data_IF_452326355561
#
_entry.id   IF_452326355561
#
_cell.length_a   1.000
_cell.length_b   1.000
_cell.length_c   1.000
_cell.angle_alpha   90.00
_cell.angle_beta   90.00
_cell.angle_gamma   90.00
#
_symmetry.space_group_name_H-M   'P 1'
#
loop_
_entity.id
_entity.type
_entity.pdbx_description
1 polymer ?
#
# COMPACT_ATOMS: atom_id res chain seq x y z
N UNK A 1 -9.31 7.13 25.62
CA UNK A 1 -9.95 7.86 26.46
C UNK A 1 -10.51 9.31 26.14
N UNK A 2 -8.90 10.03 26.09
CA UNK A 2 -9.31 11.47 25.86
C UNK A 2 -9.98 12.09 24.43
N UNK A 3 -9.89 11.70 23.40
CA UNK A 3 -10.74 11.63 22.45
C UNK A 3 -12.10 11.30 22.48
N UNK A 4 -12.35 10.38 22.86
CA UNK A 4 -14.17 10.25 23.24
C UNK A 4 -14.71 11.13 23.92
N UNK A 5 -14.05 11.40 25.34
CA UNK A 5 -14.53 12.79 26.00
C UNK A 5 -14.61 14.17 25.36
N UNK A 6 -13.83 14.31 24.15
CA UNK A 6 -13.43 15.54 23.36
C UNK A 6 -15.07 15.54 22.23
N UNK A 7 -14.94 14.66 21.72
CA UNK A 7 -16.23 13.66 20.84
C UNK A 7 -17.60 13.81 21.68
N UNK A 8 -17.95 13.14 23.11
CA UNK A 8 -18.80 13.91 23.81
C UNK A 8 -19.15 15.15 24.14
N UNK A 9 -18.25 15.87 24.34
CA UNK A 9 -18.57 17.29 24.39
C UNK A 9 -18.77 18.01 23.62
N UNK A 10 -18.25 18.04 22.08
CA UNK A 10 -19.05 18.06 20.83
C UNK A 10 -20.63 18.01 20.92
N UNK A 11 -20.85 16.82 20.91
CA UNK A 11 -22.69 16.21 20.99
C UNK A 11 -22.84 16.86 21.85
N UNK A 12 -22.76 16.54 23.16
CA UNK A 12 -23.63 17.93 24.02
C UNK A 12 -23.89 19.51 23.79
N UNK A 13 -22.37 19.90 23.45
CA UNK A 13 -22.85 21.00 22.94
C UNK A 13 -23.75 21.66 21.55
N UNK A 14 -23.48 20.50 20.66
CA UNK A 14 -24.98 20.47 19.34
C UNK A 14 -26.00 20.07 20.29
N UNK A 15 -26.35 19.46 21.08
CA UNK A 15 -27.60 19.19 21.61
C UNK A 15 -28.12 20.62 22.38
N UNK A 16 -27.47 21.22 23.13
CA UNK A 16 -27.46 22.56 23.56
C UNK A 16 -27.93 23.95 22.40
N UNK A 17 -26.97 23.52 21.36
CA UNK A 17 -27.23 24.60 20.06
C UNK A 17 -28.76 24.32 19.44
N UNK A 18 -29.35 22.93 18.97
CA UNK A 18 -30.53 22.54 18.60
C UNK A 18 -31.50 23.11 19.33
N UNK A 19 -31.39 23.20 20.82
CA UNK A 19 -32.52 23.46 21.98
C UNK A 19 -32.71 24.79 22.08
N UNK A 20 -31.68 25.79 21.52
CA UNK A 20 -31.84 27.16 21.25
C UNK A 20 -32.07 27.79 20.50
N UNK A 21 -31.95 26.68 19.26
CA UNK A 21 -32.57 26.49 17.94
C UNK A 21 -31.58 27.66 17.07
N UNK A 22 -30.03 27.69 17.27
CA UNK A 22 -29.18 27.95 16.49
C UNK A 22 -29.05 26.95 15.84
N UNK A 23 -29.10 25.85 15.58
CA UNK A 23 -29.44 24.50 14.89
C UNK A 23 -30.42 23.74 14.79
N UNK A 24 -30.69 24.49 13.63
CA UNK A 24 -32.27 23.17 12.62
C UNK A 24 -32.36 21.95 12.51
N UNK A 25 -32.69 21.28 13.40
CA UNK A 25 -32.71 19.52 12.90
C UNK A 25 -33.27 19.34 11.68
N UNK A 26 -34.05 20.14 10.94
CA UNK A 26 -34.89 19.67 9.74
C UNK A 26 -33.97 20.37 8.60
N UNK A 27 -32.79 21.01 8.65
CA UNK A 27 -31.93 21.46 7.38
C UNK A 27 -30.55 21.43 7.80
N UNK A 28 -29.94 20.13 8.27
CA UNK A 28 -28.36 20.47 8.38
C UNK A 28 -26.96 19.70 7.54
N UNK A 29 -26.34 19.97 7.45
CA UNK A 29 -24.96 19.02 7.03
C UNK A 29 -24.49 18.88 8.23
N UNK A 30 -24.26 17.93 9.04
CA UNK A 30 -23.41 17.30 9.91
C UNK A 30 -21.96 18.30 10.32
N UNK A 31 -21.50 18.40 9.20
CA UNK A 31 -20.08 19.18 8.87
C UNK A 31 -20.15 20.85 9.71
N UNK A 32 -21.77 20.86 9.14
CA UNK A 32 -21.86 22.65 9.86
C UNK A 32 -22.43 22.49 11.25
N UNK A 33 -23.26 21.73 11.67
CA UNK A 33 -23.35 21.41 12.98
C UNK A 33 -22.24 21.25 13.26
N UNK A 34 -21.05 20.35 13.27
CA UNK A 34 -19.46 20.30 14.27
C UNK A 34 -19.14 20.89 14.20
N UNK A 35 -18.73 22.08 13.24
CA UNK A 35 -17.78 23.41 13.23
C UNK A 35 -18.72 24.29 14.09
N UNK A 36 -19.89 24.55 14.57
CA UNK A 36 -20.33 25.73 15.68
C UNK A 36 -20.34 25.17 16.47
N UNK A 37 -20.45 23.68 16.91
CA UNK A 37 -20.42 23.67 18.28
C UNK A 37 -18.94 23.43 18.83
N UNK A 38 -17.62 23.15 17.71
CA UNK A 38 -16.38 23.73 17.58
C UNK A 38 -15.88 24.86 18.07
N UNK A 39 -16.66 25.75 17.79
CA UNK A 39 -16.58 27.18 17.45
C UNK A 39 -17.05 27.62 18.90
N UNK A 40 -18.11 26.89 19.43
CA UNK A 40 -18.92 27.43 20.94
C UNK A 40 -17.87 27.25 21.60
N UNK A 41 -17.15 26.37 21.74
CA UNK A 41 -15.98 25.46 22.62
C UNK A 41 -15.37 26.21 22.68
N UNK A 42 -14.57 26.50 21.38
CA UNK A 42 -13.24 27.43 21.58
C UNK A 42 -13.81 29.22 22.39
N UNK A 43 -14.80 29.50 22.12
CA UNK A 43 -15.35 30.59 22.90
C UNK A 43 -15.26 30.45 24.55
N UNK A 44 -15.72 29.47 24.89
CA UNK A 44 -15.87 29.05 26.39
C UNK A 44 -14.52 28.73 26.91
N UNK A 45 -13.46 28.22 26.14
CA UNK A 45 -12.20 27.88 26.02
C UNK A 45 -11.44 29.02 27.16
N UNK A 46 -10.84 28.73 28.45
CA UNK A 46 -9.96 29.70 28.75
C UNK A 46 -8.48 30.47 27.86
N UNK A 47 -8.66 31.67 27.74
CA UNK A 47 -7.86 32.28 27.18
C UNK A 47 -7.40 33.61 27.35
N UNK A 48 -6.38 33.34 28.34
CA UNK A 48 -5.33 34.68 29.08
C UNK A 48 -6.74 34.90 30.24
N UNK A 49 -6.55 36.90 30.49
CA UNK A 49 -7.64 37.11 31.17
C UNK A 49 -8.87 37.83 30.16
N UNK A 50 -8.99 36.93 29.33
CA UNK A 50 -9.88 37.30 28.05
C UNK A 50 -11.30 36.48 28.61
N UNK A 51 -12.72 37.48 29.08
CA UNK A 51 -14.00 36.79 29.42
C UNK A 51 -14.71 36.16 28.39
N UNK A 52 -15.61 35.60 28.15
CA UNK A 52 -16.54 35.43 26.93
C UNK A 52 -17.13 36.69 26.58
N UNK A 53 -17.34 37.69 27.32
CA UNK A 53 -17.67 38.80 26.18
C UNK A 53 -16.55 39.70 25.82
N UNK A 54 -15.25 39.47 26.12
CA UNK A 54 -14.13 40.05 25.43
C UNK A 54 -14.10 39.74 24.80
N UNK A 55 -14.19 38.15 24.42
CA UNK A 55 -14.19 37.53 23.10
C UNK A 55 -15.33 37.59 22.00
N UNK A 56 -16.20 37.75 22.25
CA UNK A 56 -17.43 38.14 21.61
C UNK A 56 -17.20 39.67 20.91
N UNK A 57 -17.15 40.54 21.73
CA UNK A 57 -16.91 41.29 20.83
C UNK A 57 -15.57 41.55 19.92
N UNK A 58 -14.63 41.14 20.46
CA UNK A 58 -13.12 41.47 19.42
C UNK A 58 -13.28 40.57 18.04
N UNK A 59 -13.92 39.08 18.13
CA UNK A 59 -15.02 38.37 16.77
C UNK A 59 -15.32 39.36 16.54
N UNK A 60 -16.31 40.17 16.90
CA UNK A 60 -17.56 40.99 16.05
C UNK A 60 -16.75 42.08 15.10
N UNK A 61 -15.69 42.61 15.95
CA UNK A 61 -14.75 43.54 15.70
C UNK A 61 -13.95 43.49 14.27
N UNK A 62 -13.22 42.07 14.08
CA UNK A 62 -12.50 41.61 13.32
C UNK A 62 -13.05 40.78 12.30
N UNK A 63 -14.41 40.21 12.48
CA UNK A 63 -15.36 39.20 11.74
C UNK A 63 -15.00 39.59 10.26
N UNK A 64 -15.15 40.97 9.78
CA UNK A 64 -15.59 41.34 8.83
C UNK A 64 -14.18 41.50 7.93
N UNK A 65 -13.22 41.40 9.13
CA UNK A 65 -11.69 41.90 7.93
C UNK A 65 -11.30 40.29 7.60
N UNK A 66 -11.58 39.66 8.30
CA UNK A 66 -11.11 38.00 8.14
C UNK A 66 -11.44 37.40 6.81
N UNK A 67 -10.96 37.39 5.58
CA UNK A 67 -11.25 37.00 4.59
C UNK A 67 -10.94 35.75 4.45
N UNK A 68 -11.36 35.21 3.20
CA UNK A 68 -11.05 34.00 2.88
C UNK A 68 -9.28 34.12 2.48
N UNK A 69 -8.75 35.00 1.44
CA UNK A 69 -7.49 35.14 1.27
C UNK A 69 -6.34 35.17 2.42
N UNK A 70 -7.22 36.03 3.47
CA UNK A 70 -6.05 35.93 5.31
C UNK A 70 -6.16 34.79 5.71
N UNK A 71 -7.63 33.86 5.54
CA UNK A 71 -7.31 32.75 6.07
C UNK A 71 -6.20 31.25 5.59
N UNK A 72 -6.43 31.60 4.30
CA UNK A 72 -4.83 31.06 3.64
C UNK A 72 -3.91 31.31 3.33
N UNK A 73 -3.69 32.77 3.47
CA UNK A 73 -2.10 33.10 3.99
C UNK A 73 -2.43 32.45 5.25
N UNK A 74 -2.91 32.75 6.55
CA UNK A 74 -2.69 32.25 7.76
C UNK A 74 -2.46 30.61 7.63
N UNK A 75 -3.12 30.02 6.89
CA UNK A 75 -2.75 28.30 7.01
C UNK A 75 -1.20 27.99 6.38
N UNK A 76 -0.75 28.85 5.59
CA UNK A 76 0.57 28.72 5.05
C UNK A 76 1.48 29.13 6.00
N UNK A 77 1.29 29.84 6.78
CA UNK A 77 2.02 30.51 7.78
C UNK A 77 2.55 29.76 8.79
N UNK A 78 1.16 28.46 9.41
CA UNK A 78 1.11 27.94 10.61
C UNK A 78 1.66 26.36 9.86
N UNK A 79 1.34 26.19 8.37
CA UNK A 79 1.48 24.81 8.12
C UNK A 79 3.38 24.82 8.38
N UNK A 80 4.24 26.09 8.37
CA UNK A 80 5.51 25.98 8.28
C UNK A 80 6.20 26.14 6.85
N UNK A 81 5.62 25.90 5.88
CA UNK A 81 6.07 26.02 4.80
C UNK A 81 6.40 27.69 4.31
N UNK A 82 7.30 28.06 4.77
CA UNK A 82 7.73 29.30 4.17
C UNK A 82 8.29 30.38 5.55
N UNK A 83 9.95 30.07 5.55
CA UNK A 83 10.43 31.18 5.81
C UNK A 83 11.49 31.94 5.16
N UNK A 84 10.51 32.57 4.23
CA UNK A 84 11.17 33.59 3.93
C UNK A 84 9.69 34.91 3.70
N UNK A 85 8.96 35.39 4.17
CA UNK A 85 8.21 36.52 3.42
C UNK A 85 7.51 37.23 5.22
N UNK A 86 8.34 37.51 6.08
CA UNK A 86 7.63 38.91 7.27
C UNK A 86 8.08 39.85 6.64
N UNK A 87 7.31 40.62 5.89
CA UNK A 87 7.38 41.75 5.83
C UNK A 87 6.30 42.08 4.84
N UNK A 88 5.15 43.14 5.30
CA UNK A 88 4.46 43.58 4.27
C UNK A 88 2.92 42.91 4.33
N UNK A 89 2.21 42.61 5.50
CA UNK A 89 0.97 42.84 5.18
C UNK A 89 0.03 43.80 5.52
N UNK A 90 0.73 44.54 4.70
CA UNK A 90 -0.21 45.82 4.33
C UNK A 90 -0.37 46.53 2.94
N UNK A 91 0.03 46.18 2.32
CA UNK A 91 0.07 45.89 0.58
C UNK A 91 -0.67 45.30 -0.15
N UNK A 92 -1.86 44.21 -0.09
CA UNK A 92 -2.70 44.08 -0.61
C UNK A 92 -4.15 44.91 -1.46
N UNK A 93 -3.93 45.64 -1.86
CA UNK A 93 -5.11 46.92 -2.30
C UNK A 93 -3.65 47.15 -3.95
N UNK A 94 -3.96 46.36 -5.42
CA UNK A 94 -4.41 46.71 -6.40
C UNK A 94 -4.51 45.96 -7.23
N UNK A 95 -5.89 45.95 -8.16
CA UNK A 95 -5.74 45.12 -8.98
C UNK A 95 -4.88 45.31 -10.24
N UNK A 96 -4.35 44.06 -10.69
CA UNK A 96 -4.28 44.29 -11.98
C UNK A 96 -3.70 42.53 -12.86
N UNK A 97 -4.76 42.40 -13.33
CA UNK A 97 -5.06 41.45 -14.64
C UNK A 97 -3.51 40.70 -15.00
N UNK A 98 -3.24 39.60 -14.28
CA UNK A 98 -2.27 38.62 -14.92
C UNK A 98 -2.59 37.43 -15.20
N UNK A 99 -2.73 36.77 -16.24
CA UNK A 99 -3.30 35.60 -16.22
C UNK A 99 -2.26 34.30 -15.67
N UNK A 100 -3.23 33.87 -14.17
CA UNK A 100 -2.30 33.12 -13.43
C UNK A 100 -1.96 31.69 -14.35
N UNK A 101 -0.30 31.36 -14.06
CA UNK A 101 0.41 30.71 -14.54
C UNK A 101 -0.34 28.86 -14.18
N UNK A 102 -0.20 28.25 -15.02
CA UNK A 102 -1.08 27.01 -14.33
C UNK A 102 -0.49 26.45 -12.89
N UNK A 103 -1.10 26.41 -11.88
CA UNK A 103 -1.09 25.70 -10.29
C UNK A 103 -0.99 24.34 -11.25
N UNK A 104 0.53 24.13 -11.10
CA UNK A 104 1.00 22.59 -10.71
C UNK A 104 -0.27 21.84 -9.46
N UNK A 105 -1.48 21.02 -10.19
CA UNK A 105 -1.74 20.71 -8.95
C UNK A 105 -0.83 19.98 -7.79
N UNK A 106 -1.03 20.28 -6.89
CA UNK A 106 -0.78 20.03 -5.73
C UNK A 106 -0.85 18.72 -5.07
N UNK A 107 -1.94 18.20 -5.69
CA UNK A 107 -2.50 16.92 -5.62
C UNK A 107 -1.84 15.61 -6.28
N UNK A 108 -0.95 16.27 -7.21
CA UNK A 108 0.15 14.90 -7.62
C UNK A 108 1.23 14.73 -7.23
N UNK A 109 1.46 15.38 -5.77
CA UNK A 109 2.64 14.95 -4.66
C UNK A 109 2.22 14.55 -3.23
N UNK A 110 0.82 14.60 -2.75
CA UNK A 110 0.43 13.56 -1.63
C UNK A 110 0.28 12.28 -1.90
N UNK A 111 0.88 11.13 -0.94
CA UNK A 111 0.44 10.29 -0.99
C UNK A 111 -1.53 10.09 -0.69
N UNK A 112 -1.81 9.26 -1.85
CA UNK A 112 -3.12 8.84 -1.68
C UNK A 112 -3.63 7.27 -1.13
N UNK A 113 -4.63 7.26 -0.71
CA UNK A 113 -5.17 5.64 -0.38
C UNK A 113 -6.35 5.74 -0.46
N UNK A 114 -6.95 4.54 -1.72
CA UNK A 114 -8.14 4.59 -1.42
C UNK A 114 -9.03 3.66 -0.59
N UNK A 115 -10.19 3.17 -0.66
CA UNK A 115 -10.73 2.37 0.60
C UNK A 115 -10.86 1.22 0.27
N UNK A 116 -10.56 0.85 -1.07
CA UNK A 116 -10.14 -0.56 -1.54
C UNK A 116 -9.07 -0.91 -1.35
N UNK A 117 -8.35 -0.28 -1.75
CA UNK A 117 -7.04 -0.55 -1.70
C UNK A 117 -6.56 -1.31 0.10
N UNK A 118 -7.46 -0.14 1.07
CA UNK A 118 -7.06 -0.55 2.22
C UNK A 118 -7.67 -1.67 2.69
N UNK A 119 -8.85 -1.95 2.36
CA UNK A 119 -9.54 -3.14 2.83
C UNK A 119 -8.89 -4.37 2.09
N UNK A 120 -8.52 -4.72 1.35
CA UNK A 120 -8.15 -5.21 0.07
C UNK A 120 -5.90 -5.78 0.87
N UNK A 121 -5.77 -4.49 1.35
CA UNK A 121 -4.30 -4.62 1.59
C UNK A 121 -4.59 -5.36 3.44
N UNK A 122 -6.19 -5.32 3.55
CA UNK A 122 -6.18 -5.55 5.65
C UNK A 122 -6.26 -7.18 5.76
N UNK A 123 -5.71 -8.29 4.68
CA UNK A 123 -5.22 -9.88 4.17
C UNK A 123 -4.23 -9.52 5.00
N UNK A 124 -3.10 -9.12 3.94
CA UNK A 124 -1.65 -8.80 3.89
C UNK A 124 -1.27 -8.25 5.27
N UNK A 125 -1.69 -7.08 5.47
CA UNK A 125 -1.75 -7.06 6.82
C UNK A 125 -2.13 -8.04 8.43
N UNK A 126 -2.46 -8.44 8.40
CA UNK A 126 -2.98 -9.57 8.95
C UNK A 126 -2.10 -10.21 9.34
N UNK A 127 -1.81 -10.90 8.13
CA UNK A 127 -0.77 -11.87 7.96
C UNK A 127 0.62 -11.51 8.53
N UNK A 128 1.16 -9.99 8.10
CA UNK A 128 2.39 -9.60 8.66
C UNK A 128 2.84 -9.58 9.85
N UNK A 129 0.94 -9.12 10.64
CA UNK A 129 1.15 -9.19 12.62
C UNK A 129 1.56 -10.57 12.47
N UNK A 130 0.80 -11.15 12.16
CA UNK A 130 1.20 -12.73 12.61
C UNK A 130 2.31 -13.36 12.58
N UNK A 131 2.92 -12.64 11.22
CA UNK A 131 4.04 -13.76 10.95
C UNK A 131 5.14 -12.80 11.14
N UNK A 132 5.37 -11.14 11.22
CA UNK A 132 6.72 -10.82 11.26
C UNK A 132 6.86 -10.34 12.93
N UNK A 133 5.55 -10.21 13.77
CA UNK A 133 5.58 -9.64 15.06
C UNK A 133 6.44 -10.58 16.26
N UNK A 134 6.63 -11.45 15.64
CA UNK A 134 7.55 -13.04 16.78
C UNK A 134 8.83 -11.99 16.53
N UNK A 135 9.28 -11.53 15.54
CA UNK A 135 10.62 -10.88 14.79
C UNK A 135 11.16 -9.70 15.77
N UNK A 136 9.66 -8.99 16.08
CA UNK A 136 10.03 -7.94 16.75
C UNK A 136 9.81 -8.03 18.19
N UNK A 137 9.66 -9.27 18.69
CA UNK A 137 9.39 -9.05 20.15
C UNK A 137 7.56 -8.84 20.28
N UNK A 138 6.69 -8.21 20.13
CA UNK A 138 5.65 -8.18 19.59
C UNK A 138 4.70 -9.05 19.64
N UNK A 139 3.81 -9.23 20.36
CA UNK A 139 2.28 -10.02 20.60
C UNK A 139 1.46 -9.02 20.08
N UNK A 140 0.98 -10.14 18.39
CA UNK A 140 -0.17 -9.56 17.79
C UNK A 140 -1.88 -10.04 18.65
N UNK A 141 -1.51 -10.41 20.05
CA UNK A 141 -2.57 -10.15 20.83
C UNK A 141 -2.80 -9.00 21.52
N UNK A 142 -1.65 -8.33 21.66
CA UNK A 142 -1.93 -6.83 22.41
C UNK A 142 -2.29 -5.66 21.56
N UNK A 143 -3.49 -5.39 22.04
CA UNK A 143 -4.16 -4.13 20.81
C UNK A 143 -2.67 -2.57 20.82
N UNK A 144 -2.16 -2.45 22.17
CA UNK A 144 -1.63 -1.36 22.10
C UNK A 144 -0.60 -1.06 20.81
N UNK A 145 0.10 -2.70 20.67
CA UNK A 145 1.15 -2.92 20.23
C UNK A 145 0.83 -2.54 18.59
N UNK A 146 -0.52 -3.28 18.46
CA UNK A 146 -1.29 -3.44 17.11
C UNK A 146 -1.26 -1.61 16.96
N UNK A 147 -1.96 -1.43 17.44
CA UNK A 147 -2.70 0.27 17.43
C UNK A 147 -1.44 1.29 17.53
N UNK A 148 -0.77 1.32 17.94
CA UNK A 148 1.04 1.98 17.90
C UNK A 148 1.45 1.77 16.32
N UNK A 149 1.45 1.04 15.92
CA UNK A 149 1.84 0.81 14.92
C UNK A 149 1.25 0.83 13.31
N UNK A 150 -0.16 0.00 12.98
CA UNK A 150 -0.76 -0.31 11.92
C UNK A 150 -1.05 1.05 11.26
N UNK A 151 -1.52 2.33 11.64
CA UNK A 151 -1.54 3.82 10.89
C UNK A 151 -0.75 3.48 9.99
N UNK A 152 0.20 3.71 10.39
CA UNK A 152 1.78 4.01 9.11
C UNK A 152 1.83 2.07 8.19
N UNK A 153 1.98 1.41 8.60
CA UNK A 153 1.96 -0.12 7.96
C UNK A 153 1.00 -0.49 7.06
N UNK A 154 -0.64 -0.35 7.62
CA UNK A 154 -1.30 -0.06 6.83
C UNK A 154 -1.40 0.97 5.39
N UNK A 155 -1.07 2.26 5.59
CA UNK A 155 -1.11 3.14 4.97
C UNK A 155 -0.27 2.84 3.68
N UNK A 156 1.07 2.13 4.24
CA UNK A 156 2.25 1.87 3.20
C UNK A 156 1.68 0.68 2.73
N UNK A 157 1.28 -0.15 3.35
CA UNK A 157 1.04 -1.46 2.35
C UNK A 157 -0.16 -1.31 1.14
N UNK A 158 -1.28 -0.24 2.19
CA UNK A 158 -2.23 -0.25 1.04
C UNK A 158 -1.84 0.63 -0.68
N UNK A 159 -0.78 1.44 0.25
CA UNK A 159 -0.23 2.20 -0.63
C UNK A 159 0.61 1.56 -2.12
N UNK A 160 1.62 0.90 -1.90
CA UNK A 160 1.88 -0.79 -2.49
C UNK A 160 0.73 -1.50 -2.96
N UNK A 161 0.18 -1.82 -2.42
CA UNK A 161 -0.83 -2.58 -3.41
C UNK A 161 -1.77 -2.11 -4.48
N UNK A 162 -2.00 -0.76 -4.18
CA UNK A 162 -2.43 0.29 -5.26
C UNK A 162 -1.92 0.01 -6.90
N UNK A 163 -0.39 0.51 -6.26
CA UNK A 163 1.18 0.36 -7.23
C UNK A 163 0.60 -1.03 -7.88
N UNK A 164 0.23 -2.20 -7.27
CA UNK A 164 0.34 -3.60 -7.64
C UNK A 164 -0.52 -3.77 -8.79
N UNK A 165 -1.67 -2.67 -8.33
CA UNK A 165 -2.94 -3.37 -9.35
C UNK A 165 -2.85 -2.47 -10.61
N UNK A 166 -1.98 -1.13 -10.22
CA UNK A 166 -1.63 -0.63 -11.37
C UNK A 166 -1.14 -0.85 -12.39
N UNK A 167 0.31 -1.85 -11.59
CA UNK A 167 1.18 -2.87 -12.84
C UNK A 167 0.42 -4.00 -13.50
N UNK A 168 -0.15 -4.81 -12.85
CA UNK A 168 -1.00 -5.64 -13.45
C UNK A 168 -1.99 -5.21 -14.34
N UNK A 169 -2.58 -4.02 -14.50
CA UNK A 169 -3.54 -3.95 -15.52
C UNK A 169 -3.08 -3.11 -16.38
N UNK A 170 -1.14 -3.29 -16.60
CA UNK A 170 -1.04 -2.67 -17.57
C UNK A 170 -0.17 -3.47 -17.94
N UNK A 171 0.06 -4.93 -17.93
CA UNK A 171 0.23 -6.08 -18.38
C UNK A 171 -0.96 -6.40 -19.44
N UNK A 172 -2.25 -5.87 -18.89
CA UNK A 172 -3.15 -6.19 -19.73
C UNK A 172 -3.87 -5.85 -21.08
N UNK A 173 -3.19 -4.22 -20.96
CA UNK A 173 -3.35 -3.35 -22.36
C UNK A 173 -2.73 -3.78 -23.48
N UNK A 174 -3.39 -4.00 -24.59
CA UNK A 174 -3.03 -4.50 -25.70
C UNK A 174 -1.46 -3.69 -26.10
N UNK A 175 -0.45 -4.58 -26.56
CA UNK A 175 0.95 -3.92 -26.90
C UNK A 175 0.95 -2.62 -27.71
N UNK A 176 0.03 -1.98 -28.63
CA UNK A 176 -0.44 -1.31 -29.68
C UNK A 176 -0.33 0.03 -28.60
N UNK A 177 -0.94 -0.03 -27.88
CA UNK A 177 -1.47 1.58 -26.83
C UNK A 177 -0.39 1.84 -25.64
N UNK A 178 0.57 1.18 -25.68
CA UNK A 178 1.60 1.27 -25.15
C UNK A 178 2.54 2.53 -25.54
N UNK A 179 2.79 2.13 -27.22
CA UNK A 179 3.45 2.96 -27.90
C UNK A 179 2.60 4.16 -28.23
N UNK A 180 1.59 4.05 -28.11
CA UNK A 180 0.78 5.24 -28.53
C UNK A 180 0.75 6.94 -27.24
N UNK A 181 0.84 5.98 -25.86
CA UNK A 181 1.09 7.10 -24.57
C UNK A 181 2.34 7.64 -25.13
N UNK A 182 3.26 7.30 -25.69
CA UNK A 182 4.90 7.80 -25.62
C UNK A 182 5.03 8.78 -26.88
N UNK A 183 3.66 8.91 -27.81
CA UNK A 183 3.40 10.38 -28.15
C UNK A 183 2.90 11.32 -27.63
N UNK A 184 3.64 12.28 -27.42
CA UNK A 184 2.90 13.59 -26.87
C UNK A 184 1.95 14.12 -27.44
N UNK A 185 0.89 13.73 -26.97
CA UNK A 185 -0.31 14.14 -27.34
C UNK A 185 -0.49 15.07 -26.53
N UNK A 186 -1.36 16.13 -27.13
CA UNK A 186 -2.03 17.67 -26.56
C UNK A 186 -2.81 17.80 -25.78
N UNK A 187 -2.70 18.38 -24.33
CA UNK A 187 -3.86 18.35 -23.65
C UNK A 187 -5.10 18.36 -23.78
N UNK A 188 -5.67 17.08 -23.60
CA UNK A 188 -7.56 17.30 -23.36
C UNK A 188 -8.21 15.75 -23.04
N UNK A 189 -7.36 14.51 -22.77
CA UNK A 189 -8.01 13.53 -21.99
C UNK A 189 -7.32 13.62 -20.34
N UNK A 190 -7.81 14.16 -19.66
CA UNK A 190 -7.92 14.02 -18.00
C UNK A 190 -9.00 13.03 -17.07
N UNK A 191 -8.31 11.86 -17.66
CA UNK A 191 -8.61 10.48 -17.14
C UNK A 191 -7.81 10.42 -16.06
N UNK A 192 -8.72 10.69 -14.60
CA UNK A 192 -8.03 9.85 -13.47
C UNK A 192 -7.08 8.81 -13.57
N UNK A 193 -7.25 8.08 -14.86
CA UNK A 193 -6.26 6.71 -15.08
C UNK A 193 -5.01 7.35 -15.66
N UNK A 194 -4.91 8.17 -16.63
CA UNK A 194 -3.85 8.34 -17.35
C UNK A 194 -2.90 9.22 -16.57
N UNK A 195 -3.45 9.90 -15.25
CA UNK A 195 -2.21 10.97 -14.73
C UNK A 195 -1.33 9.05 -13.79
N UNK A 196 -2.34 8.58 -12.97
CA UNK A 196 -1.73 7.71 -12.01
C UNK A 196 -0.86 6.57 -13.19
N UNK A 197 -0.90 6.15 -14.75
CA UNK A 197 0.03 5.39 -14.93
C UNK A 197 1.07 6.16 -15.09
N UNK A 198 0.78 7.46 -15.51
CA UNK A 198 2.30 8.30 -15.91
C UNK A 198 3.02 8.52 -14.51
N UNK A 199 2.36 8.56 -13.50
CA UNK A 199 2.78 8.58 -11.92
C UNK A 199 3.87 7.17 -11.53
N UNK A 200 3.03 6.11 -11.89
CA UNK A 200 4.07 4.43 -11.80
C UNK A 200 5.14 4.49 -12.84
N UNK A 201 4.78 5.24 -14.05
CA UNK A 201 6.55 5.58 -14.90
C UNK A 201 7.63 5.46 -14.73
N UNK A 202 7.04 7.30 -13.85
CA UNK A 202 8.37 8.05 -13.77
C UNK A 202 8.90 7.89 -12.34
N UNK A 203 7.90 7.92 -11.04
CA UNK A 203 8.82 8.13 -9.69
C UNK A 203 7.66 7.51 -8.63
N UNK A 204 6.99 5.94 -8.63
CA UNK A 204 5.60 5.82 -8.16
C UNK A 204 5.58 5.67 -6.46
N UNK A 205 6.95 5.92 -6.09
CA UNK A 205 7.06 5.83 -4.40
C UNK A 205 7.21 7.43 -4.25
N UNK A 206 7.33 8.17 -4.80
CA UNK A 206 7.95 9.32 -4.76
C UNK A 206 6.86 10.20 -3.55
N UNK A 207 5.72 10.09 -3.39
CA UNK A 207 4.70 10.65 -2.48
C UNK A 207 5.19 10.12 -1.45
N UNK A 208 5.15 8.65 -1.24
CA UNK A 208 5.67 7.92 0.08
C UNK A 208 6.93 8.28 0.25
N UNK A 209 7.39 8.67 -0.44
CA UNK A 209 8.98 8.67 0.17
C UNK A 209 8.65 10.36 0.88
N UNK A 210 8.24 11.21 0.33
CA UNK A 210 7.53 12.41 1.02
C UNK A 210 7.15 12.65 2.18
N UNK A 211 5.88 11.17 2.19
CA UNK A 211 5.00 11.23 3.63
C UNK A 211 6.07 10.87 4.96
N UNK A 212 7.17 9.65 4.79
CA UNK A 212 7.85 9.02 5.17
C UNK A 212 8.87 9.60 5.80
N UNK A 213 9.51 10.51 5.37
CA UNK A 213 10.69 11.27 5.44
C UNK A 213 10.16 13.01 5.88
N UNK A 214 9.04 13.12 5.91
CA UNK A 214 8.37 14.18 6.86
C UNK A 214 7.41 13.39 8.53
N UNK A 215 7.61 11.87 8.32
CA UNK A 215 7.03 11.74 9.99
C UNK A 215 8.33 10.85 10.59
N UNK A 216 10.09 11.40 9.80
CA UNK A 216 11.12 10.81 10.16
C UNK A 216 11.30 9.49 10.33
N UNK A 217 10.95 9.33 8.54
CA UNK A 217 10.58 7.06 9.07
C UNK A 217 11.49 6.95 7.78
N UNK A 218 11.75 7.49 7.09
CA UNK A 218 12.41 7.04 6.02
C UNK A 218 13.80 6.70 6.12
N UNK A 219 14.57 5.65 5.35
CA UNK A 219 15.91 5.54 5.91
C UNK A 219 16.10 4.87 4.17
N UNK A 220 17.47 4.85 4.26
CA UNK A 220 18.24 4.24 2.89
C UNK A 220 17.54 3.32 2.63
N UNK A 221 17.63 2.28 3.32
CA UNK A 221 17.34 0.87 3.42
C UNK A 221 16.29 0.71 2.82
N UNK A 222 15.08 1.59 3.10
CA UNK A 222 13.63 1.50 2.28
C UNK A 222 13.49 2.08 1.21
N UNK A 223 14.73 2.65 0.96
CA UNK A 223 14.83 3.43 -0.29
C UNK A 223 15.26 2.32 -1.46
N UNK A 224 16.24 1.64 -0.89
CA UNK A 224 16.41 0.32 -1.62
C UNK A 224 15.64 -0.37 -1.88
N UNK A 225 14.18 -1.08 -0.84
CA UNK A 225 13.19 -1.43 -1.25
C UNK A 225 12.53 -1.09 -2.52
N UNK A 226 11.83 -0.08 -2.36
CA UNK A 226 11.59 1.07 -3.08
C UNK A 226 11.81 0.53 -4.23
N UNK A 227 12.98 1.08 -4.63
CA UNK A 227 14.30 0.47 -5.92
C UNK A 227 14.17 -1.05 -6.12
N UNK A 228 13.66 -2.04 -5.43
CA UNK A 228 13.71 -3.54 -5.80
C UNK A 228 11.92 -3.23 -6.49
N UNK A 229 11.50 -2.70 -5.62
CA UNK A 229 9.81 -2.89 -6.19
C UNK A 229 9.53 -2.57 -7.40
N UNK A 230 10.22 -1.04 -7.77
CA UNK A 230 10.24 -0.74 -9.04
C UNK A 230 10.96 -2.02 -10.60
N UNK A 231 12.29 -2.41 -10.07
CA UNK A 231 13.52 -3.25 -10.29
C UNK A 231 12.06 -4.64 -10.83
N UNK A 232 11.22 -4.76 -9.62
CA UNK A 232 10.25 -6.02 -10.14
C UNK A 232 9.46 -5.88 -11.20
N UNK A 233 8.55 -4.80 -10.83
CA UNK A 233 7.71 -4.18 -11.46
C UNK A 233 8.37 -4.17 -13.33
N UNK A 234 9.21 -3.40 -13.44
CA UNK A 234 9.61 -3.58 -14.89
C UNK A 234 10.51 -4.51 -15.26
N UNK A 235 10.71 -5.33 -14.68
CA UNK A 235 11.17 -7.11 -14.91
C UNK A 235 9.80 -8.55 -15.29
N UNK A 236 8.63 -7.88 -14.18
CA UNK A 236 7.44 -8.53 -14.21
C UNK A 236 6.73 -8.19 -15.75
N UNK A 237 6.55 -6.71 -16.40
CA UNK A 237 6.42 -6.68 -17.76
C UNK A 237 7.00 -6.59 -18.69
N UNK A 238 8.41 -6.29 -18.74
CA UNK A 238 9.49 -7.08 -19.55
C UNK A 238 8.77 -8.53 -19.99
N UNK A 239 9.07 -9.44 -18.64
CA UNK A 239 8.85 -11.01 -19.16
C UNK A 239 7.59 -11.78 -19.31
N UNK A 240 6.27 -10.68 -18.73
CA UNK A 240 5.09 -11.16 -19.19
C UNK A 240 4.70 -10.43 -20.67
N UNK A 241 5.29 -9.27 -21.40
CA UNK A 241 5.16 -9.20 -22.48
C UNK A 241 6.11 -10.20 -23.64
N UNK A 242 7.09 -10.72 -23.05
CA UNK A 242 7.85 -11.33 -23.99
C UNK A 242 7.06 -12.83 -24.39
N UNK A 243 6.23 -13.32 -23.15
CA UNK A 243 5.18 -14.73 -23.18
C UNK A 243 4.07 -14.05 -24.41
N UNK A 244 3.47 -12.87 -23.89
CA UNK A 244 2.66 -12.23 -25.09
C UNK A 244 3.11 -12.49 -26.71
N UNK A 245 4.47 -12.10 -26.61
CA UNK A 245 4.45 -11.94 -28.03
C UNK A 245 5.65 -13.18 -28.70
N UNK A 246 5.54 -14.48 -27.78
CA UNK A 246 6.23 -15.46 -28.08
C UNK A 246 7.98 -15.42 -28.03
N UNK A 247 8.50 -14.42 -27.57
CA UNK A 247 9.60 -13.36 -27.58
C UNK A 247 10.84 -14.71 -26.52
N UNK A 248 12.29 -14.75 -26.26
CA UNK A 248 12.88 -15.25 -25.65
C UNK A 248 12.81 -14.53 -24.62
N UNK A 249 13.49 -15.35 -23.28
CA UNK A 249 13.16 -14.31 -21.68
C UNK A 249 14.85 -14.81 -21.18
N UNK A 250 14.47 -14.26 -20.31
CA UNK A 250 16.40 -14.70 -19.71
C UNK A 250 15.73 -15.33 -18.37
N UNK A 251 16.30 -16.69 -17.83
CA UNK A 251 15.75 -17.35 -16.33
C UNK A 251 16.67 -16.70 -15.31
N UNK A 252 17.43 -15.68 -15.62
CA UNK A 252 18.13 -15.07 -14.35
C UNK A 252 17.16 -13.84 -13.81
N UNK A 253 16.70 -13.24 -15.13
CA UNK A 253 15.19 -11.83 -15.24
C UNK A 253 14.31 -12.60 -14.21
N UNK A 254 14.28 -13.59 -14.61
CA UNK A 254 12.89 -14.81 -13.86
C UNK A 254 13.45 -14.75 -12.54
N UNK A 255 14.13 -15.32 -12.22
CA UNK A 255 14.77 -15.63 -10.17
C UNK A 255 15.36 -14.29 -10.17
N UNK A 256 15.52 -13.32 -10.74
CA UNK A 256 15.34 -11.89 -10.42
C UNK A 256 14.34 -11.38 -9.92
N UNK A 257 13.57 -11.43 -10.70
CA UNK A 257 11.49 -11.20 -10.54
C UNK A 257 11.40 -11.74 -8.79
N UNK A 258 11.25 -12.87 -9.09
CA UNK A 258 10.27 -14.01 -7.82
C UNK A 258 11.05 -13.29 -6.85
N UNK A 259 12.44 -13.06 -6.39
CA UNK A 259 12.84 -12.66 -5.27
C UNK A 259 12.49 -11.15 -4.78
N UNK A 260 12.67 -10.46 -5.79
CA UNK A 260 12.01 -9.05 -5.68
C UNK A 260 10.45 -9.22 -5.20
N UNK A 261 9.62 -9.75 -5.51
CA UNK A 261 8.35 -9.86 -5.56
C UNK A 261 7.76 -9.16 -3.99
N UNK A 262 8.23 -9.59 -3.15
CA UNK A 262 7.64 -9.67 -1.57
C UNK A 262 8.72 -8.07 -0.85
N UNK A 263 8.38 -7.24 -1.80
CA UNK A 263 10.03 -6.23 -1.78
C UNK A 263 8.49 -4.83 -0.35
N UNK A 264 7.18 -5.25 -0.46
CA UNK A 264 6.28 -4.40 0.07
C UNK A 264 6.31 -5.05 1.74
N UNK A 265 6.91 -6.04 2.00
CA UNK A 265 6.78 -7.41 3.47
C UNK A 265 8.02 -6.85 4.09
N UNK A 266 8.85 -6.33 2.92
CA UNK A 266 10.32 -5.71 3.86
C UNK A 266 10.42 -4.49 4.05
N UNK A 267 9.57 -3.79 2.94
CA UNK A 267 9.58 -2.80 3.72
C UNK A 267 8.67 -2.06 5.15
N UNK A 268 7.66 -3.24 5.05
CA UNK A 268 6.69 -2.99 6.08
C UNK A 268 7.94 -3.77 7.29
N UNK A 269 8.48 -4.79 7.10
CA UNK A 269 9.24 -4.84 8.17
C UNK A 269 10.61 -3.74 8.96
N UNK A 270 11.07 -3.07 8.01
CA UNK A 270 12.07 -1.91 8.10
C UNK A 270 11.18 -0.66 8.98
N UNK A 271 9.94 -0.52 7.93
CA UNK A 271 9.61 0.05 9.08
C UNK A 271 9.12 0.09 10.00
N UNK A 272 8.64 -1.19 10.69
CA UNK A 272 8.41 -1.53 12.03
C UNK A 272 9.68 -1.66 12.77
N UNK A 273 11.08 -1.78 12.67
CA UNK A 273 11.86 -1.78 13.30
C UNK A 273 12.33 -0.33 13.46
N UNK A 274 11.82 0.74 12.46
CA UNK A 274 12.37 1.97 12.58
C UNK A 274 11.57 2.80 13.62
N UNK A 275 10.37 2.38 13.29
CA UNK A 275 8.95 2.83 14.10
C UNK A 275 9.26 2.14 16.14
N UNK A 276 10.25 1.19 16.13
CA UNK A 276 10.07 0.63 17.35
C UNK A 276 11.59 1.27 18.11
N UNK A 277 12.34 1.63 16.96
CA UNK A 277 13.88 2.54 17.28
C UNK A 277 14.69 1.57 17.41
N UNK A 278 14.46 -0.30 16.88
CA UNK A 278 15.32 -0.78 17.24
C UNK A 278 16.10 -0.88 15.99
N UNK A 279 17.76 -1.47 16.34
CA UNK A 279 18.65 -1.88 15.38
C UNK A 279 18.06 -2.81 14.40
N UNK A 280 17.93 -3.22 13.00
CA UNK A 280 17.60 -4.01 12.01
C UNK A 280 18.69 -5.42 12.41
N UNK A 281 17.97 -6.45 12.42
CA UNK A 281 18.48 -7.53 13.03
C UNK A 281 18.76 -8.60 11.14
N UNK A 282 19.62 -8.65 10.55
CA UNK A 282 20.12 -9.15 9.19
C UNK A 282 19.75 -10.56 9.44
N UNK A 283 20.21 -11.13 10.64
CA UNK A 283 20.01 -12.29 10.47
C UNK A 283 17.83 -12.75 10.11
N UNK A 284 17.28 -11.88 10.60
CA UNK A 284 16.08 -12.23 10.66
C UNK A 284 15.39 -11.63 9.59
N UNK A 285 16.14 -10.42 8.53
CA UNK A 285 15.85 -10.07 7.20
C UNK A 285 16.33 -11.04 6.22
N UNK A 286 17.82 -12.32 6.37
CA UNK A 286 18.43 -13.06 5.62
C UNK A 286 16.73 -13.95 5.83
N UNK A 287 16.82 -14.74 6.37
CA UNK A 287 15.59 -15.85 6.99
C UNK A 287 14.11 -15.35 6.46
N UNK A 288 14.00 -14.05 6.76
CA UNK A 288 12.14 -13.55 6.36
C UNK A 288 12.60 -13.60 4.68
N UNK A 289 13.70 -13.09 4.10
CA UNK A 289 13.98 -12.70 2.56
C UNK A 289 13.52 -14.58 2.19
N UNK A 290 14.37 -15.09 2.52
CA UNK A 290 14.03 -16.85 2.01
C UNK A 290 12.58 -17.26 2.65
N UNK A 291 12.33 -17.09 3.06
CA UNK A 291 10.73 -17.96 4.01
C UNK A 291 9.44 -17.18 2.85
N UNK A 292 9.90 -15.62 2.10
CA UNK A 292 9.01 -15.20 1.32
C UNK A 292 9.04 -15.53 0.11
N UNK A 293 10.90 -15.45 -0.21
CA UNK A 293 10.61 -16.38 -1.52
C UNK A 293 9.33 -18.22 -1.97
N UNK A 294 10.43 -18.57 -0.64
CA UNK A 294 9.47 -19.86 -1.02
C UNK A 294 7.57 -19.89 -0.38
N UNK A 295 7.17 -18.95 0.03
CA UNK A 295 5.75 -18.78 -0.58
C UNK A 295 5.53 -17.90 -1.57
N UNK A 296 5.70 -17.28 -2.16
CA UNK A 296 5.59 -16.66 -3.60
C UNK A 296 5.81 -17.80 -4.69
N UNK A 297 6.58 -18.90 -4.47
CA UNK A 297 6.39 -19.75 -5.33
C UNK A 297 5.80 -20.81 -5.24
N UNK A 298 4.90 -20.69 -4.14
CA UNK A 298 3.81 -21.56 -3.43
C UNK A 298 2.83 -20.93 -3.92
N UNK A 299 2.50 -19.47 -4.22
CA UNK A 299 1.36 -19.05 -4.73
C UNK A 299 1.47 -19.07 -6.14
N UNK A 300 2.30 -18.63 -6.59
CA UNK A 300 2.47 -19.31 -7.79
C UNK A 300 2.10 -20.38 -8.38
N UNK A 301 2.43 -21.37 -7.70
CA UNK A 301 2.26 -22.80 -8.55
C UNK A 301 0.58 -22.85 -7.38
N UNK A 302 0.36 -22.35 -7.18
CA UNK A 302 -1.53 -22.17 -6.60
C UNK A 302 -2.07 -21.90 -7.78
N UNK A 303 -1.94 -20.60 -7.99
CA UNK A 303 -1.94 -19.35 -9.23
C UNK A 303 -2.23 -19.74 -10.65
N UNK A 304 -1.21 -20.72 -10.76
CA UNK A 304 -0.45 -20.79 -12.21
C UNK A 304 -1.61 -20.47 -13.21
N UNK A 305 -3.05 -21.15 -13.32
CA UNK A 305 -3.65 -21.30 -14.61
C UNK A 305 -4.47 -19.94 -14.32
N UNK A 306 -4.79 -19.34 -13.57
CA UNK A 306 -5.23 -18.24 -13.26
C UNK A 306 -3.96 -16.57 -14.05
N UNK A 307 -2.79 -16.91 -13.54
CA UNK A 307 -1.92 -15.98 -13.71
C UNK A 307 -1.52 -16.59 -15.21
N UNK A 308 -1.75 -17.38 -15.81
CA UNK A 308 -1.96 -17.73 -17.13
C UNK A 308 -2.73 -16.59 -17.72
N UNK A 309 -3.99 -17.31 -17.45
CA UNK A 309 -5.29 -16.53 -17.62
C UNK A 309 -5.26 -14.94 -17.95
N UNK A 310 -4.41 -14.22 -17.06
CA UNK A 310 -4.77 -13.10 -16.76
C UNK A 310 -3.23 -12.28 -17.16
N UNK A 311 -1.96 -12.93 -17.35
CA UNK A 311 -0.72 -12.74 -18.05
C UNK A 311 0.01 -11.91 -16.70
N UNK A 312 -0.13 -12.53 -15.61
CA UNK A 312 0.36 -12.40 -14.64
C UNK A 312 1.60 -12.80 -14.11
N UNK A 313 2.89 -12.41 -13.72
CA UNK A 313 4.14 -13.06 -13.65
C UNK A 313 3.75 -14.20 -12.70
N UNK A 314 4.27 -15.55 -13.21
CA UNK A 314 4.52 -16.51 -12.32
C UNK A 314 5.79 -17.89 -12.56
N UNK A 315 6.64 -17.53 -11.68
CA UNK A 315 7.32 -18.48 -11.89
C UNK A 315 7.77 -20.35 -13.10
N UNK A 316 6.61 -20.74 -12.68
CA UNK A 316 6.23 -22.04 -13.36
C UNK A 316 6.32 -21.87 -14.73
N UNK A 317 5.43 -20.56 -15.41
CA UNK A 317 5.63 -19.66 -16.49
C UNK A 317 7.17 -19.59 -17.24
N UNK A 318 7.99 -18.71 -16.06
CA UNK A 318 8.84 -18.58 -16.55
C UNK A 318 9.83 -19.44 -17.45
N UNK A 319 9.87 -20.68 -16.18
CA UNK A 319 10.57 -21.76 -16.10
C UNK A 319 9.97 -22.68 -17.53
N UNK A 320 8.90 -23.05 -17.58
CA UNK A 320 8.17 -23.97 -19.11
C UNK A 320 8.79 -22.72 -20.22
N UNK A 321 8.92 -21.37 -20.46
CA UNK A 321 8.89 -21.00 -21.51
C UNK A 321 10.67 -20.75 -22.10
N UNK A 322 11.39 -20.83 -20.93
CA UNK A 322 12.67 -20.94 -20.93
C UNK A 322 13.44 -22.57 -20.71
N UNK A 323 13.35 -23.80 -20.39
CA UNK A 323 13.33 -24.85 -19.86
C UNK A 323 12.83 -26.14 -21.19
N UNK A 324 11.50 -25.39 -21.29
CA UNK A 324 10.30 -26.50 -22.07
C UNK A 324 9.97 -26.87 -20.95
N UNK A 325 8.71 -27.28 -21.51
CA UNK A 325 7.60 -27.98 -20.51
C UNK A 325 8.08 -29.74 -20.12
N UNK A 326 8.48 -30.22 -20.54
CA UNK A 326 9.17 -31.70 -20.40
C UNK A 326 10.50 -31.07 -18.58
N UNK A 327 10.80 -29.79 -18.77
CA UNK A 327 12.17 -29.99 -17.87
C UNK A 327 12.20 -28.69 -16.78
N UNK A 328 11.01 -27.58 -17.07
CA UNK A 328 10.72 -27.00 -16.19
C UNK A 328 10.22 -27.62 -14.79
N UNK A 329 9.74 -28.28 -14.50
CA UNK A 329 9.39 -28.93 -13.31
C UNK A 329 10.15 -29.58 -12.29
N UNK A 330 11.36 -30.21 -13.32
CA UNK A 330 12.56 -30.68 -12.41
C UNK A 330 13.92 -29.25 -12.21
N UNK A 331 13.80 -28.69 -13.38
CA UNK A 331 14.53 -27.16 -12.82
C UNK A 331 13.91 -26.80 -11.63
N UNK A 332 12.57 -26.24 -11.47
CA UNK A 332 11.44 -25.30 -10.50
C UNK A 332 11.70 -26.45 -9.27
N UNK A 333 11.77 -27.91 -9.54
CA UNK A 333 11.95 -28.96 -7.85
C UNK A 333 13.69 -28.18 -7.54
N UNK A 334 14.63 -28.23 -8.17
CA UNK A 334 15.87 -27.97 -7.92
C UNK A 334 16.06 -26.67 -7.59
N UNK A 335 15.59 -25.66 -7.62
CA UNK A 335 15.67 -24.13 -7.30
C UNK A 335 14.51 -24.26 -5.88
N UNK A 336 13.76 -25.05 -5.84
CA UNK A 336 13.07 -25.02 -4.45
C UNK A 336 14.19 -25.60 -3.33
N UNK A 337 14.33 -26.60 -3.67
CA UNK A 337 15.35 -27.79 -3.26
C UNK A 337 16.16 -26.54 -2.24
N UNK A 338 17.17 -26.01 -3.28
CA UNK A 338 17.99 -25.16 -2.81
C UNK A 338 17.96 -24.33 -2.36
N UNK A 339 16.83 -23.56 -2.03
CA UNK A 339 16.39 -22.67 -1.22
C UNK A 339 15.47 -23.15 0.44
N UNK A 340 14.79 -24.15 0.50
CA UNK A 340 14.95 -25.13 1.25
C UNK A 340 16.11 -25.42 2.21
N UNK A 341 17.00 -25.97 1.84
CA UNK A 341 18.46 -26.15 2.31
C UNK A 341 18.68 -24.75 2.69
N UNK A 342 18.52 -23.79 2.61
CA UNK A 342 19.45 -22.62 2.56
C UNK A 342 18.73 -21.92 4.20
N UNK A 343 16.89 -21.87 3.55
CA UNK A 343 16.00 -22.30 4.62
C UNK A 343 15.99 -22.77 6.17
N UNK A 344 16.45 -23.98 6.06
CA UNK A 344 16.47 -24.93 7.24
C UNK A 344 18.08 -24.68 8.00
N UNK A 345 18.75 -24.41 7.48
CA UNK A 345 20.47 -23.48 7.87
C UNK A 345 19.92 -22.38 8.81
N UNK A 346 19.17 -21.52 7.87
CA UNK A 346 18.92 -20.11 8.74
C UNK A 346 17.51 -19.91 9.86
N UNK A 347 16.85 -21.16 9.67
CA UNK A 347 15.65 -21.45 10.81
C UNK A 347 16.94 -21.97 12.00
N UNK A 348 18.01 -22.90 11.69
CA UNK A 348 18.86 -23.57 13.14
C UNK A 348 19.37 -22.33 13.85
N UNK A 349 19.38 -21.07 13.01
CA UNK A 349 20.42 -19.88 13.64
C UNK A 349 19.15 -18.95 14.24
N UNK A 350 18.28 -18.75 14.22
CA UNK A 350 17.23 -18.07 14.64
C UNK A 350 17.33 -18.06 16.16
N UNK A 351 17.44 -19.27 16.75
CA UNK A 351 17.80 -19.87 18.28
C UNK A 351 16.03 -20.56 18.37
N UNK A 352 16.48 -21.80 19.12
CA UNK A 352 14.96 -22.83 19.35
C UNK A 352 13.76 -21.66 20.17
N UNK A 353 13.78 -20.89 20.57
CA UNK A 353 12.34 -19.93 20.39
C UNK A 353 11.45 -19.47 19.65
N UNK A 354 12.68 -18.73 18.92
CA UNK A 354 11.24 -18.00 17.67
C UNK A 354 11.51 -19.02 16.47
N UNK A 355 12.79 -19.96 15.88
CA UNK A 355 12.21 -20.99 15.15
C UNK A 355 10.65 -21.55 15.73
N UNK A 356 10.46 -21.90 16.95
CA UNK A 356 9.56 -23.09 17.13
C UNK A 356 7.90 -22.13 17.08
N UNK A 357 8.62 -21.00 17.45
CA UNK A 357 6.93 -19.71 17.25
C UNK A 357 6.79 -19.80 15.67
N UNK A 358 7.69 -19.57 14.80
CA UNK A 358 7.93 -19.16 13.38
C UNK A 358 6.71 -20.70 12.54
N UNK A 359 7.70 -21.83 12.96
CA UNK A 359 6.79 -23.16 12.66
C UNK A 359 5.67 -23.58 12.92
N UNK A 360 5.28 -23.01 14.20
CA UNK A 360 3.67 -23.38 14.26
C UNK A 360 3.30 -22.46 13.60
N UNK A 361 3.54 -20.83 13.52
CA UNK A 361 2.52 -19.72 12.31
C UNK A 361 2.63 -20.42 11.27
N UNK A 362 3.80 -21.39 10.47
CA UNK A 362 3.66 -22.42 9.12
C UNK A 362 2.31 -23.18 9.23
N UNK A 363 2.36 -23.97 10.43
CA UNK A 363 1.25 -24.84 10.54
C UNK A 363 0.15 -24.10 10.32
N UNK A 364 -0.13 -22.79 11.20
CA UNK A 364 -1.22 -22.45 11.32
C UNK A 364 -1.80 -21.67 9.65
N UNK A 365 -0.72 -21.07 8.80
CA UNK A 365 -0.64 -20.35 7.86
C UNK A 365 -1.55 -21.82 6.70
N UNK A 366 -0.95 -22.70 6.89
CA UNK A 366 -1.08 -23.97 6.39
C UNK A 366 -2.48 -24.39 6.16
N UNK A 367 -3.26 -24.49 7.51
CA UNK A 367 -4.57 -25.05 7.83
C UNK A 367 -5.45 -24.18 7.70
N UNK A 368 -5.18 -22.90 7.50
CA UNK A 368 -5.69 -21.39 7.64
C UNK A 368 -5.82 -21.60 5.88
N UNK A 369 -5.18 -21.74 5.07
CA UNK A 369 -5.69 -22.45 3.69
C UNK A 369 -6.33 -23.71 3.82
N UNK A 370 -7.03 -24.53 4.28
CA UNK A 370 -7.79 -25.24 4.28
C UNK A 370 -6.74 -26.78 4.17
N UNK A 371 -5.94 -27.01 4.61
CA UNK A 371 -5.19 -28.54 4.26
C UNK A 371 -5.64 -28.75 5.80
N UNK A 372 -6.28 -29.90 5.80
CA UNK A 372 -6.88 -30.56 6.92
C UNK A 372 -6.20 -31.81 7.38
N UNK A 373 -5.09 -32.71 6.16
CA UNK A 373 -4.95 -34.03 6.06
C UNK A 373 -3.30 -33.49 5.65
N UNK A 374 -2.30 -34.63 5.88
CA UNK A 374 -0.64 -34.15 5.67
C UNK A 374 0.57 -33.54 6.27
N UNK A 375 1.33 -33.28 5.94
CA UNK A 375 2.67 -32.94 6.58
C UNK A 375 2.28 -31.30 7.22
N UNK A 376 2.37 -30.97 7.88
CA UNK A 376 2.02 -30.16 8.98
C UNK A 376 2.65 -28.47 8.14
N UNK A 377 3.68 -28.87 7.18
CA UNK A 377 3.81 -27.93 6.88
C UNK A 377 3.64 -27.47 5.14
N UNK A 378 2.92 -28.73 4.61
CA UNK A 378 2.56 -28.78 3.73
C UNK A 378 3.74 -29.27 2.80
N UNK A 379 3.11 -29.89 1.08
CA UNK A 379 3.71 -30.80 0.33
C UNK A 379 3.43 -29.78 -0.89
N UNK A 380 5.04 -29.53 -1.89
CA UNK A 380 4.74 -29.11 -3.02
C UNK A 380 3.86 -29.63 -3.83
N UNK A 381 2.76 -29.26 -4.55
CA UNK A 381 2.57 -29.68 -5.99
C UNK A 381 2.76 -29.06 -7.17
N UNK A 382 3.23 -29.13 -8.09
CA UNK A 382 3.67 -28.37 -9.09
C UNK A 382 2.60 -29.06 -10.63
N UNK A 383 1.50 -28.02 -10.57
CA UNK A 383 0.06 -28.38 -11.39
C UNK A 383 0.78 -28.90 -13.11
N UNK A 384 -0.38 -29.06 -13.39
CA UNK A 384 -0.02 -29.72 -15.01
C UNK A 384 0.19 -28.49 -16.03
N UNK A 385 1.55 -28.09 -16.21
CA UNK A 385 1.78 -27.56 -17.33
C UNK A 385 1.13 -27.55 -18.09
N UNK A 386 1.32 -25.83 -18.49
CA UNK A 386 0.44 -25.75 -20.05
C UNK A 386 1.34 -25.16 -21.16
N UNK A 387 1.71 -25.78 -22.51
CA UNK A 387 2.76 -25.63 -23.32
C UNK A 387 2.37 -24.88 -24.14
N UNK A 388 1.43 -24.73 -24.28
CA UNK A 388 0.86 -23.29 -25.23
C UNK A 388 -0.77 -22.64 -24.39
N UNK A 389 0.11 -21.46 -24.01
CA UNK A 389 -0.86 -20.35 -23.11
C UNK A 389 -1.92 -19.50 -24.60
N UNK A 390 -1.19 -19.59 -25.52
CA UNK A 390 -2.16 -19.32 -26.29
C UNK A 390 -3.44 -20.02 -26.98
N UNK A 391 -3.26 -20.79 -27.03
CA UNK A 391 -4.11 -21.99 -27.37
C UNK A 391 -5.07 -22.54 -25.84
N UNK A 392 -4.58 -22.35 -24.79
CA UNK A 392 -5.09 -22.00 -23.41
C UNK A 392 -6.10 -21.00 -23.00
N UNK A 393 -5.34 -19.97 -23.58
CA UNK A 393 -6.44 -18.47 -23.07
C UNK A 393 -7.71 -18.52 -24.14
N UNK A 394 -7.41 -19.37 -25.07
CA UNK A 394 -8.73 -19.40 -26.35
C UNK A 394 -9.76 -20.08 -26.10
N UNK A 395 -9.01 -21.51 -25.73
CA UNK A 395 -10.12 -22.61 -24.88
C UNK A 395 -11.19 -22.32 -23.62
N UNK A 396 -10.13 -21.56 -23.27
CA UNK A 396 -10.97 -20.91 -21.95
C UNK A 396 -11.82 -20.16 -22.25
N UNK A 397 -11.74 -19.32 -22.62
CA UNK A 397 -12.46 -18.46 -23.57
C UNK A 397 -14.00 -18.69 -24.19
N UNK A 398 -13.67 -19.95 -25.17
CA UNK A 398 -14.51 -20.45 -25.47
C UNK A 398 -15.75 -21.30 -24.68
N UNK A 399 -15.09 -21.46 -23.68
CA UNK A 399 -15.31 -22.27 -22.51
C UNK A 399 -16.72 -21.87 -21.19
N UNK A 400 -17.73 -21.96 -22.07
CA UNK A 400 -18.83 -20.95 -20.86
C UNK A 400 -18.85 -21.85 -19.45
N UNK A 401 -18.21 -21.64 -18.74
CA UNK A 401 -18.14 -22.24 -17.51
C UNK A 401 -18.62 -20.90 -16.30
N UNK A 402 -19.29 -21.11 -15.48
CA UNK A 402 -19.47 -19.99 -14.56
C UNK A 402 -18.64 -19.65 -13.60
N UNK A 403 -18.27 -18.68 -14.08
CA UNK A 403 -17.28 -17.46 -12.91
C UNK A 403 -18.25 -18.44 -11.65
N UNK A 404 -16.50 -19.16 -11.43
CA UNK A 404 -16.80 -19.80 -9.68
C UNK A 404 -16.59 -18.18 -8.81
N UNK A 405 -16.95 -18.18 -7.78
CA UNK A 405 -17.09 -16.86 -6.79
C UNK A 405 -15.31 -16.71 -6.74
N UNK A 406 -15.76 -15.50 -6.40
CA UNK A 406 -14.27 -14.55 -6.40
C UNK A 406 -14.14 -14.99 -4.42
N UNK A 407 -13.34 -16.03 -4.25
CA UNK A 407 -13.06 -16.20 -2.64
C UNK A 407 -12.56 -15.25 -2.47
N UNK A 408 -12.91 -14.79 -1.15
CA UNK A 408 -11.94 -13.61 -0.47
C UNK A 408 -10.16 -14.62 -0.65
N UNK A 409 -9.62 -13.52 -0.98
CA UNK A 409 -8.13 -13.36 -0.84
C UNK A 409 -7.49 -14.02 0.96
N UNK A 410 -7.59 -15.29 0.91
CA UNK A 410 -7.30 -15.77 2.46
C UNK A 410 -6.43 -16.41 1.61
N UNK A 411 -5.11 -16.72 1.76
CA UNK A 411 -3.96 -17.87 1.65
C UNK A 411 -3.87 -19.16 1.65
N UNK A 412 -3.80 -19.69 0.99
CA UNK A 412 -4.57 -20.77 0.00
C UNK A 412 -3.77 -21.79 -0.54
N UNK A 413 -3.30 -23.02 0.32
CA UNK A 413 -3.21 -24.32 0.07
C UNK A 413 -1.66 -24.87 -1.29
N UNK A 414 -1.09 -25.00 -1.22
CA UNK A 414 -0.64 -26.59 -1.26
C UNK A 414 -1.66 -27.93 -0.99
N UNK A 415 -1.65 -28.44 -2.68
CA UNK A 415 -3.07 -29.64 -2.67
C UNK A 415 -1.86 -30.72 -3.58
N UNK A 416 -1.60 -32.04 -3.34
CA UNK A 416 -1.20 -33.20 -3.29
C UNK A 416 -0.09 -33.02 -3.94
#
# INVERSE_FOLDING_TARGET
MEGLKKLEQVQRTIHVLQSIGIINPSKTNNDSERFLANFTLLLIQHCGELDISAKCQLIAEHMAKISTAYLMGALQCISGEGENQIESAVSLHCYHKEDPAPVQSISDEMAMVGLDAMLRASSTLEDFCRSYFMFHKMDGNQPESIFRHLPMLSFTESYIYQLDNLNEKLLQLPTGEVTVLDRDYDEDERSLSATSVRMLRRDPFRPLVILLEHHGLLTERIKEEFRCGEEYWALERKLCCALMSDNEISIEDAIRAIHLKSFDYRVLNLLLYHMRGEKVNELHMEFLSLSELLVEVSDDLFDYEEDILNNNFNILRMFVKYYGASAAPANLAKFITEAEEKYDRLLKELGPELSLKYQKRCEEATREGGKTSGPPLGTWHVPMVVEDEAKYRTEFSTSSRPRGQSVNKLLLNRHE
#
